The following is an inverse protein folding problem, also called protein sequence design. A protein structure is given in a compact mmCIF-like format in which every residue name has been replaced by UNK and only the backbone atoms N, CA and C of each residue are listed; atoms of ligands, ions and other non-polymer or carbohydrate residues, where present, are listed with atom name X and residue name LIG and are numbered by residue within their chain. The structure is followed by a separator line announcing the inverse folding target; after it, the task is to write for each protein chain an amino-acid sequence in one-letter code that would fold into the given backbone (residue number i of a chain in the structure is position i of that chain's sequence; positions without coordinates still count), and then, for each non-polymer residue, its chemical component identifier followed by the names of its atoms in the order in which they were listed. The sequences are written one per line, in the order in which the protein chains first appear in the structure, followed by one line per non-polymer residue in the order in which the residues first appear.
data_IF_288522479557
#
_entry.id   IF_288522479557
#
_cell.length_a   1.000
_cell.length_b   1.000
_cell.length_c   1.000
_cell.angle_alpha   90.00
_cell.angle_beta   90.00
_cell.angle_gamma   90.00
#
_symmetry.space_group_name_H-M   'P 1'
#
loop_
_entity.id
_entity.type
_entity.pdbx_description
1 polymer ?
#
# COMPACT_ATOMS: atom_id res chain seq x y z
N UNK A 1 1.59 12.45 -11.74
CA UNK A 1 1.14 12.65 -10.84
C UNK A 1 -0.41 11.47 -10.11
N UNK A 2 -1.06 11.63 -10.97
CA UNK A 2 -2.17 10.93 -10.61
C UNK A 2 -2.43 9.23 -11.12
N UNK A 3 -1.47 8.79 -11.94
CA UNK A 3 -1.13 7.53 -12.66
C UNK A 3 -0.13 7.37 -11.18
N UNK A 4 0.99 7.96 -10.41
CA UNK A 4 1.66 7.35 -9.64
C UNK A 4 0.92 6.41 -8.52
N UNK A 5 0.07 7.63 -7.92
CA UNK A 5 -0.67 7.32 -6.88
C UNK A 5 -1.48 5.82 -6.91
N UNK A 6 -1.92 6.04 -8.10
CA UNK A 6 -2.86 4.75 -8.79
C UNK A 6 -2.40 3.13 -9.07
N UNK A 7 -0.99 3.47 -9.29
CA UNK A 7 0.32 2.51 -9.30
C UNK A 7 0.52 1.80 -7.79
N UNK A 8 0.76 2.94 -7.01
CA UNK A 8 0.74 2.67 -5.40
C UNK A 8 -0.20 1.76 -5.04
N UNK A 9 -1.14 2.57 -4.96
CA UNK A 9 -2.55 1.53 -4.68
C UNK A 9 -2.54 -0.17 -5.08
N UNK A 10 -2.86 -0.20 -6.44
CA UNK A 10 -2.53 -1.02 -7.23
C UNK A 10 -0.84 -2.04 -6.78
N UNK A 11 -0.31 -1.90 -6.64
CA UNK A 11 0.61 -2.52 -5.80
C UNK A 11 0.70 -3.28 -4.22
N UNK A 12 0.01 -2.07 -3.78
CA UNK A 12 -0.28 -2.18 -2.20
C UNK A 12 -1.56 -3.72 -2.28
N UNK A 13 -2.60 -3.66 -2.90
CA UNK A 13 -3.74 -4.27 -3.40
C UNK A 13 -2.57 -6.04 -3.92
N UNK A 14 -2.16 -5.95 -4.46
CA UNK A 14 -1.53 -7.04 -4.89
C UNK A 14 -0.53 -7.55 -3.71
N UNK A 15 0.19 -7.43 -2.81
CA UNK A 15 1.18 -7.00 -2.00
C UNK A 15 -0.06 -8.00 -1.07
N UNK A 16 -1.13 -7.33 -0.41
CA UNK A 16 -2.09 -7.54 0.22
C UNK A 16 -2.83 -8.87 0.03
N UNK A 17 -2.78 -9.53 -1.09
CA UNK A 17 -3.44 -10.70 -1.75
C UNK A 17 -2.76 -11.44 -1.66
N UNK A 18 -1.12 -11.33 -1.80
CA UNK A 18 -0.07 -12.33 -1.52
C UNK A 18 -0.09 -12.36 0.04
N UNK A 19 0.15 -11.61 1.00
CA UNK A 19 0.05 -11.81 2.18
C UNK A 19 -1.19 -12.74 2.61
N UNK A 20 -2.34 -12.50 2.18
CA UNK A 20 -3.54 -13.28 2.64
C UNK A 20 -3.53 -14.54 1.82
N UNK A 21 -3.18 -14.53 0.91
CA UNK A 21 -2.80 -16.48 0.21
C UNK A 21 -1.50 -17.12 1.21
N UNK A 22 -0.49 -16.45 1.47
CA UNK A 22 0.04 -16.57 2.47
C UNK A 22 -0.08 -17.63 3.65
N UNK A 23 -0.93 -16.02 4.22
CA UNK A 23 -1.65 -16.61 5.59
C UNK A 23 -2.27 -17.65 5.69
N UNK A 24 -3.12 -17.88 4.36
CA UNK A 24 -4.15 -19.05 4.46
C UNK A 24 -3.38 -20.43 3.77
N UNK A 25 -2.51 -20.49 3.20
CA UNK A 25 -1.70 -21.60 3.13
C UNK A 25 -1.48 -22.28 4.16
N UNK A 26 -1.65 -23.90 4.12
CA UNK A 26 -1.34 -24.08 5.35
C UNK A 26 0.12 -24.99 5.32
N UNK A 27 1.26 -23.90 5.23
CA UNK A 27 2.64 -24.00 5.25
C UNK A 27 3.13 -23.86 6.02
N UNK A 28 2.88 -24.92 6.92
CA UNK A 28 3.46 -25.39 8.58
C UNK A 28 4.93 -24.15 9.06
N UNK A 29 5.89 -24.30 8.45
CA UNK A 29 6.93 -23.39 8.12
C UNK A 29 7.11 -22.18 7.38
N UNK A 30 6.23 -21.69 6.93
CA UNK A 30 6.51 -20.03 5.71
C UNK A 30 5.50 -19.19 6.61
N UNK A 31 4.84 -19.03 7.36
CA UNK A 31 4.05 -18.29 8.28
C UNK A 31 4.99 -16.26 8.41
N UNK A 32 6.61 -17.38 8.29
CA UNK A 32 7.29 -15.88 8.55
C UNK A 32 6.58 -14.99 7.49
N UNK A 33 6.61 -15.62 6.34
CA UNK A 33 6.55 -14.88 4.66
C UNK A 33 5.45 -13.86 5.19
N UNK A 34 4.11 -14.23 5.29
CA UNK A 34 2.69 -13.43 5.51
C UNK A 34 3.40 -12.03 6.28
N UNK A 35 3.79 -11.59 7.06
CA UNK A 35 4.13 -11.12 7.84
C UNK A 35 4.98 -9.85 6.91
N UNK A 36 6.37 -10.17 5.88
CA UNK A 36 6.66 -9.95 4.78
C UNK A 36 5.47 -9.13 4.44
N UNK A 37 5.08 -10.09 3.42
CA UNK A 37 4.16 -9.31 2.64
C UNK A 37 2.89 -8.21 2.99
N UNK A 38 2.50 -8.74 4.22
CA UNK A 38 1.97 -8.10 4.80
C UNK A 38 2.11 -6.47 5.30
N UNK A 39 3.51 -6.31 5.68
CA UNK A 39 4.32 -5.01 6.10
C UNK A 39 4.29 -4.22 4.96
N UNK A 40 5.16 -4.98 4.07
CA UNK A 40 5.00 -4.40 2.74
C UNK A 40 4.02 -3.85 1.98
N UNK A 41 2.62 -4.40 2.22
CA UNK A 41 0.88 -4.11 1.81
C UNK A 41 0.93 -2.34 2.85
N UNK A 42 1.53 -2.37 4.01
CA UNK A 42 0.74 -1.85 4.99
C UNK A 42 1.50 -0.11 4.54
N UNK A 43 3.74 -0.48 4.39
CA UNK A 43 4.37 0.82 3.89
C UNK A 43 3.97 1.17 2.60
N UNK A 44 3.31 0.13 1.66
CA UNK A 44 2.51 0.94 0.25
C UNK A 44 1.35 1.63 0.27
N UNK A 45 0.72 1.15 1.31
CA UNK A 45 -0.82 1.96 1.12
C UNK A 45 -0.47 3.48 2.50
N UNK A 46 0.28 3.31 3.44
CA UNK A 46 0.69 4.53 3.95
C UNK A 46 1.59 5.25 3.38
N UNK A 47 2.19 4.58 2.45
CA UNK A 47 3.00 6.18 1.38
C UNK A 47 1.92 6.71 0.34
N UNK A 48 1.16 5.65 -0.50
CA UNK A 48 -0.01 6.41 -1.15
C UNK A 48 -1.24 7.29 -0.17
N UNK A 49 -1.08 7.10 1.29
CA UNK A 49 -1.78 7.60 1.60
C UNK A 49 -1.28 9.03 2.15
N UNK A 50 0.19 8.93 2.34
CA UNK A 50 1.05 10.25 2.77
C UNK A 50 1.55 11.20 1.16
N UNK A 51 1.56 10.71 0.11
CA UNK A 51 1.22 11.39 -0.82
C UNK A 51 -0.19 11.91 -1.23
N UNK A 52 -0.97 11.29 -1.11
CA UNK A 52 -2.73 12.09 -1.27
C UNK A 52 -2.75 12.93 -0.37
N UNK A 53 -2.53 12.99 1.01
CA UNK A 53 -2.62 14.22 1.99
C UNK A 53 -1.07 15.16 1.68
N UNK A 54 -0.34 14.77 1.42
CA UNK A 54 0.29 15.92 0.51
C UNK A 54 0.33 16.98 -0.76
N UNK A 55 -0.26 15.62 -1.46
CA UNK A 55 -0.96 16.43 -2.41
C UNK A 55 -2.20 17.42 -2.40
N UNK A 56 -2.88 16.94 -1.66
CA UNK A 56 -4.37 17.64 -0.97
C UNK A 56 -3.64 18.87 -0.14
N UNK A 57 -2.79 18.99 0.72
CA UNK A 57 -2.17 20.07 1.51
C UNK A 57 -1.28 20.79 0.45
N UNK A 58 -1.04 20.64 -0.71
CA UNK A 58 -0.45 21.54 -1.63
C UNK A 58 -1.60 21.95 -2.37
N UNK A 59 -2.36 21.82 -2.82
CA UNK A 59 -3.51 22.09 -3.39
C UNK A 59 -4.15 23.28 -2.79
N UNK A 60 -4.17 23.06 -1.29
CA UNK A 60 -5.26 23.66 -0.14
C UNK A 60 -3.59 24.73 -0.22
N UNK A 61 -2.69 25.07 -0.08
CA UNK A 61 -1.38 26.29 -0.04
C UNK A 61 -1.86 26.87 -1.24
N UNK A 62 -2.01 26.21 -2.52
CA UNK A 62 -2.19 26.92 -3.51
C UNK A 62 -3.33 27.48 -3.94
N UNK A 63 -4.08 27.73 -3.39
CA UNK A 63 -5.88 28.88 -3.22
C UNK A 63 -6.61 28.23 -4.31
N UNK A 64 -6.45 27.06 -4.83
CA UNK A 64 -7.99 26.57 -5.62
C UNK A 64 -8.49 25.99 -5.63
N UNK A 65 -9.99 25.69 -5.77
CA UNK A 65 -10.66 25.17 -5.32
C UNK A 65 -10.51 23.80 -5.96
#
# INVERSE_FOLDING_TARGET
MKFDITLIFTVAAVWAVLALAYALAPWSGMIGYAWVWGFGAALFLGLGLALRAASAAHRKAEGRP
#
